data_IF_186613980886
#
_entry.id   IF_186613980886
#
_cell.length_a   1.000
_cell.length_b   1.000
_cell.length_c   1.000
_cell.angle_alpha   90.00
_cell.angle_beta   90.00
_cell.angle_gamma   90.00
#
_symmetry.space_group_name_H-M   'P 1'
#
loop_
_entity.id
_entity.type
_entity.pdbx_description
1 polymer ?
#
# COMPACT_ATOMS: atom_id res chain seq x y z
N UNK A 1 10.51 -31.54 -1.30
CA UNK A 1 10.35 -30.74 -2.74
C UNK A 1 9.45 -29.44 -2.27
N UNK A 2 10.04 -28.34 -2.04
CA UNK A 2 9.37 -26.94 -1.51
C UNK A 2 8.69 -26.27 -2.57
N UNK A 3 7.28 -26.43 -2.72
CA UNK A 3 6.66 -26.10 -3.86
C UNK A 3 6.90 -24.06 -3.65
N UNK A 4 7.57 -23.29 -4.39
CA UNK A 4 7.48 -21.94 -4.05
C UNK A 4 6.35 -21.72 -4.67
N UNK A 5 5.77 -21.38 -4.18
CA UNK A 5 4.39 -20.04 -4.66
C UNK A 5 4.70 -18.96 -5.60
N UNK A 6 4.37 -19.20 -6.56
CA UNK A 6 4.66 -18.29 -7.97
C UNK A 6 4.09 -16.88 -7.03
N UNK A 7 4.74 -15.80 -6.86
CA UNK A 7 4.51 -14.50 -6.40
C UNK A 7 3.76 -13.91 -7.92
N UNK A 8 2.15 -14.17 -7.53
CA UNK A 8 1.19 -13.74 -8.87
C UNK A 8 1.31 -12.24 -8.94
N UNK A 9 1.21 -12.43 -10.31
CA UNK A 9 1.13 -10.87 -10.73
C UNK A 9 0.30 -9.95 -9.86
N UNK A 10 0.39 -8.93 -9.68
CA UNK A 10 -0.55 -7.98 -8.60
C UNK A 10 -1.85 -7.95 -10.07
N UNK A 11 -2.99 -7.86 -8.98
CA UNK A 11 -4.26 -7.38 -9.67
C UNK A 11 -4.24 -6.33 -10.62
N UNK A 12 -4.46 -6.32 -11.57
CA UNK A 12 -4.17 -5.47 -12.87
C UNK A 12 -4.80 -3.83 -12.30
N UNK A 13 -5.78 -3.93 -11.03
CA UNK A 13 -6.56 -2.51 -10.35
C UNK A 13 -5.15 -1.66 -10.02
N UNK A 14 -4.02 -2.85 -9.35
CA UNK A 14 -2.73 -1.93 -8.82
C UNK A 14 -1.52 -2.03 -9.61
N UNK A 15 -1.86 -2.17 -11.09
CA UNK A 15 -1.01 -1.99 -11.45
C UNK A 15 -1.00 -0.32 -12.40
N UNK A 16 0.01 0.24 -12.50
CA UNK A 16 0.11 1.37 -13.40
C UNK A 16 0.96 1.16 -14.51
N UNK A 17 1.03 1.79 -15.40
CA UNK A 17 1.63 1.79 -16.48
C UNK A 17 2.69 3.30 -16.96
N UNK A 18 3.92 3.90 -16.66
CA UNK A 18 4.63 4.29 -17.19
C UNK A 18 5.43 4.35 -17.55
N UNK A 19 6.24 5.10 -18.85
CA UNK A 19 7.52 4.86 -19.84
C UNK A 19 7.37 3.59 -19.76
N UNK A 20 6.46 2.68 -20.41
CA UNK A 20 6.50 1.30 -21.13
C UNK A 20 6.81 0.65 -19.86
N UNK A 21 7.39 0.69 -18.86
CA UNK A 21 7.20 -0.15 -17.52
C UNK A 21 5.73 -0.37 -16.57
N UNK A 22 5.87 -1.64 -16.23
CA UNK A 22 4.61 -1.83 -15.66
C UNK A 22 5.24 -1.43 -14.12
N UNK A 23 4.26 -0.73 -13.10
CA UNK A 23 4.67 -0.29 -11.59
C UNK A 23 3.67 -0.74 -10.77
N UNK A 24 3.69 -1.38 -9.69
CA UNK A 24 2.75 -1.24 -8.41
C UNK A 24 2.09 -0.16 -8.34
N UNK A 25 1.19 0.18 -7.76
CA UNK A 25 0.44 1.31 -7.48
C UNK A 25 1.14 1.56 -5.44
N UNK A 26 1.87 2.87 -5.44
CA UNK A 26 2.36 3.26 -4.19
C UNK A 26 1.51 2.45 -3.41
N UNK A 27 0.17 2.75 -2.95
CA UNK A 27 -0.51 2.01 -2.06
C UNK A 27 -0.60 0.09 -1.95
N UNK A 28 -0.28 0.11 -2.48
CA UNK A 28 -0.25 -1.88 -3.14
C UNK A 28 1.11 -1.94 -2.33
N UNK A 29 2.07 -1.19 -2.54
CA UNK A 29 3.20 -1.43 -1.57
C UNK A 29 3.07 -1.49 -0.37
N UNK A 30 2.37 -0.45 -0.08
CA UNK A 30 2.50 0.38 1.39
C UNK A 30 1.99 -0.97 2.04
N UNK A 31 0.88 -0.98 1.31
CA UNK A 31 0.15 -2.80 1.81
C UNK A 31 0.29 -3.71 2.59
N UNK A 32 1.16 -4.45 1.32
CA UNK A 32 2.12 -5.11 1.26
C UNK A 32 2.92 -5.21 2.32
N UNK A 33 4.00 -4.28 2.70
CA UNK A 33 4.35 -4.31 3.40
C UNK A 33 4.59 -3.80 5.18
N UNK A 34 2.71 -3.91 5.19
CA UNK A 34 2.18 -3.73 6.56
C UNK A 34 1.88 -5.14 6.61
N UNK A 35 1.26 -5.45 5.94
CA UNK A 35 0.64 -7.66 5.69
C UNK A 35 2.30 -8.04 6.19
N UNK A 36 3.25 -8.25 5.45
CA UNK A 36 4.06 -8.64 5.99
C UNK A 36 5.25 -8.08 7.39
N UNK A 37 4.39 -7.46 8.16
CA UNK A 37 4.96 -7.05 9.40
C UNK A 37 6.44 -6.70 9.38
N UNK A 38 6.96 -6.82 8.67
CA UNK A 38 8.53 -6.44 8.32
C UNK A 38 9.08 -5.07 8.68
N UNK A 39 8.08 -4.21 8.58
CA UNK A 39 8.47 -2.56 8.80
C UNK A 39 7.60 -1.90 9.93
N UNK A 40 8.56 -1.12 10.68
CA UNK A 40 8.09 -0.50 11.85
C UNK A 40 7.39 0.41 11.73
N UNK A 41 6.11 0.88 12.61
CA UNK A 41 4.74 1.84 12.31
C UNK A 41 5.29 3.11 11.60
N UNK A 42 6.11 3.65 12.29
CA UNK A 42 6.80 4.63 11.54
C UNK A 42 7.13 5.13 10.08
N UNK A 43 7.55 4.04 9.72
CA UNK A 43 8.05 3.49 8.22
C UNK A 43 6.79 3.72 7.47
N UNK A 44 5.86 3.20 8.17
CA UNK A 44 4.45 2.73 7.44
C UNK A 44 3.71 4.40 7.38
N UNK A 45 3.93 4.97 8.20
CA UNK A 45 3.24 6.87 8.44
C UNK A 45 3.94 7.45 7.66
N UNK A 46 5.01 7.37 7.74
CA UNK A 46 5.75 8.30 7.06
C UNK A 46 5.16 8.12 5.11
N UNK A 47 5.68 6.71 4.76
CA UNK A 47 4.90 6.31 3.73
C UNK A 47 3.75 6.85 3.04
N UNK A 48 2.57 6.63 3.96
CA UNK A 48 1.40 7.16 4.13
C UNK A 48 1.25 8.86 3.63
N UNK A 49 1.77 9.38 4.99
CA UNK A 49 1.93 10.79 4.58
C UNK A 49 2.39 11.11 3.37
N UNK A 50 3.37 10.87 3.02
CA UNK A 50 4.13 11.17 1.87
C UNK A 50 3.44 11.05 0.65
N UNK A 51 2.90 9.66 0.20
CA UNK A 51 2.06 9.21 -0.70
C UNK A 51 0.73 10.14 -1.06
N UNK A 52 0.01 10.78 0.02
CA UNK A 52 -0.63 12.18 0.14
C UNK A 52 -0.31 13.26 -0.26
N UNK A 53 0.78 13.69 0.71
CA UNK A 53 1.48 14.89 0.13
C UNK A 53 1.83 15.04 -1.36
N UNK A 54 2.58 13.83 -1.39
CA UNK A 54 2.74 14.01 -3.05
C UNK A 54 2.15 13.62 -4.41
N UNK A 55 0.99 13.59 -4.16
CA UNK A 55 -0.13 13.48 -4.88
C UNK A 55 0.12 12.25 -5.67
N UNK A 56 0.45 10.83 -5.22
CA UNK A 56 0.94 9.89 -5.51
C UNK A 56 -0.01 8.75 -5.09
N UNK A 57 -1.21 9.01 -3.89
CA UNK A 57 -2.41 8.35 -3.86
C UNK A 57 -3.46 9.37 -3.14
N UNK A 58 -4.89 9.44 -3.25
CA UNK A 58 -5.53 10.04 -2.95
C UNK A 58 -5.80 9.41 -1.50
N UNK A 59 -6.90 10.16 -0.28
CA UNK A 59 -7.45 9.61 0.67
C UNK A 59 -8.46 8.86 0.22
N UNK A 60 -9.30 8.99 -0.66
CA UNK A 60 -10.47 8.18 -1.50
C UNK A 60 -9.70 6.99 -1.66
N UNK A 61 -8.53 6.66 -2.71
CA UNK A 61 -8.40 5.50 -3.01
C UNK A 61 -8.06 4.72 -2.24
N UNK A 62 -7.59 5.44 -0.75
CA UNK A 62 -7.10 4.62 0.42
C UNK A 62 -8.36 4.10 0.91
N UNK A 63 -9.13 4.55 1.05
CA UNK A 63 -10.49 4.32 1.52
C UNK A 63 -10.97 3.50 0.95
N UNK A 64 -11.25 3.42 -0.50
CA UNK A 64 -11.66 2.52 -1.34
C UNK A 64 -10.49 0.80 -1.66
N UNK A 65 -9.61 0.79 -1.27
CA UNK A 65 -8.57 0.19 -1.05
C UNK A 65 -8.82 -1.53 -0.49
N UNK A 66 -8.97 -2.63 -1.53
CA UNK A 66 -8.77 -3.83 -0.45
C UNK A 66 -7.75 -3.99 0.06
N UNK A 67 -8.18 -4.25 1.54
CA UNK A 67 -7.23 -4.82 2.51
C UNK A 67 -7.81 -5.22 3.81
N UNK A 68 -6.96 -5.83 4.48
CA UNK A 68 -7.31 -6.60 5.74
C UNK A 68 -7.95 -6.24 6.71
N UNK A 69 -8.37 -6.17 7.78
CA UNK A 69 -9.61 -5.24 9.10
C UNK A 69 -7.92 -4.82 9.66
N UNK A 70 -7.21 -5.76 10.04
CA UNK A 70 -5.68 -5.05 10.61
C UNK A 70 -4.81 -4.06 10.15
N UNK A 71 -4.81 -4.28 8.60
CA UNK A 71 -3.93 -3.06 8.05
C UNK A 71 -5.27 -1.60 7.80
N UNK A 72 -6.55 -1.90 7.97
CA UNK A 72 -7.82 -1.20 7.76
C UNK A 72 -7.36 0.04 8.82
N UNK A 73 -6.97 -0.55 10.10
CA UNK A 73 -7.06 -0.15 11.39
C UNK A 73 -5.85 0.90 11.64
N UNK A 74 -4.71 0.02 11.07
CA UNK A 74 -3.22 0.88 11.54
C UNK A 74 -3.58 1.73 10.08
N UNK A 75 -3.82 2.11 8.98
CA UNK A 75 -4.30 2.84 8.00
C UNK A 75 -5.07 3.86 8.85
N UNK A 76 -6.02 3.72 9.29
CA UNK A 76 -7.16 5.08 9.83
C UNK A 76 -6.61 5.74 10.83
N UNK A 77 -5.83 4.50 11.95
CA UNK A 77 -5.34 5.54 12.78
C UNK A 77 -4.21 6.39 12.50
N UNK A 78 -3.69 6.02 11.54
CA UNK A 78 -2.48 7.14 10.86
C UNK A 78 -2.83 8.12 10.12
N UNK A 79 -4.42 8.22 9.70
CA UNK A 79 -4.77 8.85 8.98
C UNK A 79 -5.31 10.12 9.86
N UNK A 80 -5.90 9.64 11.05
CA UNK A 80 -6.45 10.60 11.93
C UNK A 80 -5.56 11.24 12.54
N UNK A 81 -4.15 11.28 12.52
CA UNK A 81 -2.94 11.83 13.33
C UNK A 81 -2.39 12.78 11.99
N UNK A 82 -2.64 12.95 11.07
CA UNK A 82 -2.26 14.04 10.02
C UNK A 82 -3.62 15.26 9.49
N UNK A 83 -4.59 14.41 10.21
CA UNK A 83 -5.66 16.51 10.32
C UNK A 83 -4.97 16.89 11.12
#
# INVERSE_FOLDING_TARGET
>A
MFSYSTNSDPPASDVQTAQGFKFTRPLRTILDLIEAGTVERNFVRQALRQSVERGLTSRQQIRNARMSGSVRKIIEETLRRVA
#
